data_IF_414369385667
#
_entry.id   IF_414369385667
#
_cell.length_a   1.000
_cell.length_b   1.000
_cell.length_c   1.000
_cell.angle_alpha   90.00
_cell.angle_beta   90.00
_cell.angle_gamma   90.00
#
_symmetry.space_group_name_H-M   'P 1'
#
loop_
_entity.id
_entity.type
_entity.pdbx_description
1 polymer ?
#
# COMPACT_ATOMS: atom_id res chain seq x y z
N UNK A 1 -10.94 5.35 18.45
CA UNK A 1 -9.74 5.18 18.25
C UNK A 1 -8.88 4.71 16.89
N UNK A 2 -8.22 5.06 16.56
CA UNK A 2 -7.11 3.44 15.98
C UNK A 2 -5.35 4.40 16.95
N UNK A 3 -5.22 2.96 17.30
CA UNK A 3 -3.68 2.81 17.64
C UNK A 3 -2.85 2.05 16.60
N UNK A 4 -1.60 2.70 17.06
CA UNK A 4 -0.93 2.16 15.85
C UNK A 4 0.43 1.56 16.48
N UNK A 5 0.90 0.35 15.92
CA UNK A 5 2.47 -0.01 16.49
C UNK A 5 3.15 0.08 14.95
N UNK A 6 4.45 0.59 15.18
CA UNK A 6 5.50 0.06 14.52
C UNK A 6 6.39 -0.57 15.02
N UNK A 7 7.01 -1.84 14.74
CA UNK A 7 8.08 -2.38 15.67
C UNK A 7 8.88 -3.71 15.04
N UNK A 8 9.79 -3.96 14.99
CA UNK A 8 10.57 -4.83 14.33
C UNK A 8 10.47 -6.38 14.71
N UNK A 9 10.66 -7.57 14.04
CA UNK A 9 10.11 -8.93 14.43
C UNK A 9 11.24 -9.80 13.83
N UNK A 10 11.35 -10.89 14.47
CA UNK A 10 12.54 -11.72 13.70
C UNK A 10 11.60 -13.37 13.24
N UNK A 11 11.37 -13.15 12.36
CA UNK A 11 10.82 -14.42 11.67
C UNK A 11 11.73 -15.31 10.24
N UNK A 12 11.77 -17.24 10.46
CA UNK A 12 12.87 -17.55 9.51
C UNK A 12 13.76 -17.03 9.18
N UNK A 13 14.91 -16.00 10.55
CA UNK A 13 15.74 -15.75 10.38
C UNK A 13 15.80 -14.40 9.75
N UNK A 14 15.01 -13.84 9.24
CA UNK A 14 14.25 -12.54 8.72
C UNK A 14 14.32 -11.45 9.54
N UNK A 15 14.49 -10.01 9.58
CA UNK A 15 14.30 -8.90 10.07
C UNK A 15 13.03 -8.20 9.30
N UNK A 16 11.53 -7.88 9.90
CA UNK A 16 10.76 -7.49 9.38
C UNK A 16 10.34 -6.34 10.14
N UNK A 17 9.85 -4.84 9.63
CA UNK A 17 9.05 -3.80 10.44
C UNK A 17 7.57 -4.33 10.57
N UNK A 18 7.00 -4.20 11.63
CA UNK A 18 5.33 -4.76 11.51
C UNK A 18 5.23 -3.13 11.58
N UNK A 19 3.90 -3.19 10.51
CA UNK A 19 2.60 -2.36 10.75
C UNK A 19 1.44 -3.16 10.68
N UNK A 20 1.16 -2.49 12.33
CA UNK A 20 -0.26 -3.23 12.70
C UNK A 20 -1.24 -2.05 13.30
N UNK A 21 -2.71 -1.92 12.80
CA UNK A 21 -3.36 -1.16 13.58
C UNK A 21 -4.44 -1.95 13.77
N UNK A 22 -4.74 -1.45 15.53
CA UNK A 22 -5.67 -1.13 16.01
C UNK A 22 -7.25 -0.56 16.26
N UNK A 23 -8.24 -1.28 16.76
CA UNK A 23 -9.40 -0.42 17.51
C UNK A 23 -9.01 0.29 18.66
N UNK A 24 -9.79 0.24 19.54
CA UNK A 24 -9.75 1.01 20.95
C UNK A 24 -10.13 -0.20 21.58
N UNK A 25 -10.32 -1.27 21.01
CA UNK A 25 -10.87 -2.36 21.53
C UNK A 25 -9.22 -3.62 21.65
N UNK A 26 -8.29 -2.78 21.08
CA UNK A 26 -7.25 -3.75 20.70
C UNK A 26 -7.63 -4.80 19.45
N UNK A 27 -8.39 -4.76 19.24
CA UNK A 27 -8.42 -5.81 17.69
C UNK A 27 -8.09 -5.13 16.62
N UNK A 28 -6.68 -6.53 15.91
CA UNK A 28 -5.92 -5.66 14.49
C UNK A 28 -7.26 -6.01 13.63
N UNK A 29 -7.50 -4.06 13.32
CA UNK A 29 -7.86 -3.80 11.89
C UNK A 29 -6.68 -4.39 10.85
N UNK A 30 -5.68 -3.56 10.72
CA UNK A 30 -4.72 -3.99 9.99
C UNK A 30 -2.90 -4.46 10.08
N UNK A 31 -2.65 -5.35 9.00
CA UNK A 31 -1.32 -5.82 9.70
C UNK A 31 -0.22 -6.09 8.13
N UNK A 32 0.87 -5.69 8.10
CA UNK A 32 1.31 -5.72 7.45
C UNK A 32 2.78 -5.58 8.30
N UNK A 33 3.85 -6.92 7.17
CA UNK A 33 4.75 -7.59 7.85
C UNK A 33 5.67 -6.75 6.13
N UNK A 34 6.55 -5.85 6.61
CA UNK A 34 7.68 -5.43 6.07
C UNK A 34 9.01 -5.62 5.96
N UNK A 35 9.59 -6.57 4.46
CA UNK A 35 10.81 -6.73 4.95
C UNK A 35 11.97 -5.73 5.18
N UNK A 36 12.83 -6.16 6.13
CA UNK A 36 13.99 -4.97 6.69
C UNK A 36 14.85 -4.91 5.26
N UNK A 37 14.75 -5.73 3.91
CA UNK A 37 15.73 -5.67 3.12
C UNK A 37 15.12 -4.45 2.01
N UNK A 38 16.00 -3.41 1.45
CA UNK A 38 15.24 -2.38 1.36
C UNK A 38 14.94 -2.25 -0.40
N UNK A 39 13.45 -2.23 0.04
CA UNK A 39 12.53 -2.05 -1.39
C UNK A 39 13.41 -1.12 -2.15
N UNK A 40 13.42 -1.49 -3.08
CA UNK A 40 13.58 -0.52 -4.25
C UNK A 40 12.12 0.32 -4.86
N UNK A 41 11.19 -0.27 -4.14
CA UNK A 41 10.06 1.09 -5.00
C UNK A 41 9.85 1.60 -4.70
N UNK A 42 9.54 2.64 -5.51
CA UNK A 42 9.85 4.46 -5.83
C UNK A 42 10.93 4.64 -5.56
N UNK A 43 11.99 3.93 -5.09
CA UNK A 43 13.00 4.60 -5.91
C UNK A 43 13.54 5.23 -6.83
N UNK A 44 14.41 6.08 -7.44
CA UNK A 44 14.35 7.26 -8.56
C UNK A 44 16.03 6.73 -8.88
N UNK A 45 16.54 5.98 -10.33
CA UNK A 45 17.86 5.76 -10.22
C UNK A 45 17.74 6.36 -12.01
N UNK A 46 19.16 6.78 -12.10
CA UNK A 46 19.79 6.57 -13.40
C UNK A 46 20.00 5.55 -13.89
N UNK A 47 19.21 5.29 -15.40
CA UNK A 47 19.06 3.73 -15.97
C UNK A 47 19.46 4.21 -17.28
N UNK A 48 20.10 3.20 -17.90
CA UNK A 48 20.16 3.14 -19.46
C UNK A 48 19.35 2.25 -19.76
N UNK A 49 18.67 2.70 -21.01
CA UNK A 49 18.04 1.73 -21.77
C UNK A 49 19.30 0.95 -22.51
N UNK A 50 18.41 -0.34 -22.77
CA UNK A 50 18.94 -1.71 -23.34
C UNK A 50 18.39 -1.53 -24.60
N UNK A 51 17.46 -2.12 -24.83
CA UNK A 51 16.50 -2.54 -25.90
C UNK A 51 15.22 -1.87 -25.50
N UNK A 52 14.60 -2.15 -26.78
CA UNK A 52 13.29 -1.16 -27.57
C UNK A 52 12.66 -2.43 -28.23
N UNK A 53 11.35 -2.93 -27.58
CA UNK A 53 10.66 -3.59 -28.30
C UNK A 53 9.24 -3.62 -28.57
N UNK A 54 9.23 -2.71 -29.68
CA UNK A 54 8.14 -1.92 -30.09
C UNK A 54 6.72 -2.85 -29.85
N UNK A 55 6.94 -4.26 -30.79
CA UNK A 55 6.12 -5.08 -30.94
C UNK A 55 5.31 -5.76 -29.56
N UNK A 56 5.73 -5.34 -28.40
CA UNK A 56 5.02 -5.50 -27.10
C UNK A 56 5.10 -4.72 -26.04
N UNK A 57 5.20 -3.35 -26.90
CA UNK A 57 5.28 -2.34 -26.16
C UNK A 57 6.17 -1.69 -25.34
N UNK A 58 7.45 -2.44 -25.01
CA UNK A 58 7.89 -2.35 -23.93
C UNK A 58 9.69 -1.77 -24.51
N UNK A 59 10.51 -1.59 -23.11
CA UNK A 59 11.65 -1.21 -23.08
C UNK A 59 12.28 -2.17 -21.93
N UNK A 60 13.40 -2.32 -21.89
CA UNK A 60 14.12 -2.81 -20.94
C UNK A 60 15.46 -1.94 -20.61
N UNK A 61 15.55 -1.70 -19.62
CA UNK A 61 16.24 -0.33 -18.90
C UNK A 61 16.96 -0.89 -17.89
N UNK A 62 18.57 -0.71 -17.35
CA UNK A 62 19.27 -1.37 -16.27
C UNK A 62 19.55 -0.26 -15.49
N UNK A 63 18.99 -0.42 -14.19
CA UNK A 63 19.34 0.43 -13.31
C UNK A 63 20.26 0.28 -12.03
N UNK A 64 21.19 -0.63 -12.06
CA UNK A 64 22.07 -1.12 -11.45
C UNK A 64 22.83 -2.49 -12.13
N UNK A 65 24.08 -3.01 -11.86
CA UNK A 65 24.87 -4.01 -12.68
C UNK A 65 24.06 -5.24 -12.49
N UNK A 66 23.56 -5.77 -13.25
CA UNK A 66 23.08 -7.05 -13.55
C UNK A 66 21.56 -6.97 -13.12
N UNK A 67 20.94 -5.68 -13.26
CA UNK A 67 19.33 -5.48 -12.81
C UNK A 67 18.97 -4.97 -14.16
N UNK A 68 18.37 -5.61 -14.41
CA UNK A 68 17.44 -5.07 -15.98
C UNK A 68 15.87 -4.91 -15.38
N UNK A 69 15.18 -4.00 -15.96
CA UNK A 69 14.10 -3.90 -15.17
C UNK A 69 13.13 -3.34 -16.79
N UNK A 70 12.00 -3.43 -16.89
CA UNK A 70 10.44 -3.63 -17.65
C UNK A 70 10.21 -2.12 -17.19
N UNK A 71 10.30 -1.19 -18.51
CA UNK A 71 9.52 -0.22 -18.73
C UNK A 71 8.56 -0.19 -20.33
N UNK A 72 7.34 -0.06 -19.33
CA UNK A 72 6.13 0.50 -20.95
C UNK A 72 6.29 1.53 -21.50
N UNK A 73 6.31 1.42 -22.85
CA UNK A 73 6.10 2.67 -23.61
C UNK A 73 5.51 3.75 -23.75
N UNK A 74 4.57 3.11 -22.97
CA UNK A 74 3.35 4.07 -22.62
C UNK A 74 3.70 4.83 -21.46
N UNK A 75 4.76 4.39 -20.44
CA UNK A 75 5.22 5.15 -19.62
C UNK A 75 6.07 5.89 -19.66
N UNK A 76 6.97 5.73 -20.97
CA UNK A 76 8.13 5.89 -21.36
C UNK A 76 7.71 7.95 -22.23
N UNK A 77 7.02 8.18 -21.77
CA UNK A 77 6.45 9.36 -22.41
C UNK A 77 7.39 10.95 -21.55
N UNK A 78 7.89 11.82 -22.29
CA UNK A 78 8.85 12.55 -21.63
C UNK A 78 9.71 12.01 -20.59
N UNK A 79 10.92 11.48 -21.13
CA UNK A 79 11.29 10.67 -20.22
C UNK A 79 12.23 11.73 -19.21
N UNK A 80 12.83 12.29 -18.23
CA UNK A 80 13.91 12.83 -17.74
C UNK A 80 15.37 12.33 -18.63
N UNK A 81 15.80 13.22 -19.30
CA UNK A 81 17.11 12.47 -19.91
C UNK A 81 18.31 12.80 -18.69
N UNK A 82 19.31 12.14 -18.20
CA UNK A 82 20.15 12.06 -18.14
C UNK A 82 21.64 12.48 -18.99
N UNK A 83 21.50 11.91 -19.98
CA UNK A 83 22.04 11.87 -20.83
C UNK A 83 21.67 11.66 -22.35
N UNK A 84 21.08 12.23 -23.29
CA UNK A 84 19.96 11.73 -24.49
C UNK A 84 21.75 11.72 -25.56
N UNK A 85 21.67 10.40 -26.23
CA UNK A 85 22.95 9.57 -26.86
C UNK A 85 22.48 9.98 -28.29
N UNK A 86 21.50 10.06 -28.75
CA UNK A 86 20.39 9.82 -29.75
C UNK A 86 20.14 11.06 -30.26
N UNK A 87 20.08 11.82 -31.23
CA UNK A 87 19.54 13.08 -31.90
C UNK A 87 18.04 12.78 -32.34
N UNK A 88 17.58 11.46 -32.64
CA UNK A 88 16.09 11.23 -32.90
C UNK A 88 15.24 11.66 -32.01
N UNK A 89 14.25 11.85 -31.83
CA UNK A 89 12.90 12.16 -31.17
C UNK A 89 12.98 10.72 -30.31
N UNK A 90 12.15 10.62 -29.23
CA UNK A 90 11.42 9.81 -28.33
C UNK A 90 12.71 9.19 -27.69
N UNK A 91 12.34 8.36 -27.19
CA UNK A 91 13.46 7.28 -26.47
C UNK A 91 14.06 6.43 -27.58
N UNK A 92 15.36 6.37 -27.06
CA UNK A 92 16.19 5.28 -27.67
C UNK A 92 17.44 4.37 -27.06
N UNK A 93 17.58 3.17 -27.50
CA UNK A 93 18.56 2.47 -27.08
C UNK A 93 19.73 3.34 -26.68
N UNK A 94 20.23 3.10 -25.60
CA UNK A 94 21.69 3.82 -25.46
C UNK A 94 21.49 5.24 -24.76
N UNK A 95 20.30 5.52 -24.54
CA UNK A 95 20.29 6.89 -23.86
C UNK A 95 20.34 6.20 -22.07
N UNK A 96 19.92 7.72 -21.60
CA UNK A 96 20.12 7.48 -19.79
C UNK A 96 19.21 8.58 -19.11
N UNK A 97 18.41 8.05 -18.59
CA UNK A 97 17.08 8.42 -17.95
C UNK A 97 16.98 8.15 -17.01
N UNK A 98 16.41 9.12 -16.16
CA UNK A 98 15.61 8.43 -14.48
C UNK A 98 14.35 7.72 -14.78
N UNK A 99 14.57 6.83 -13.85
CA UNK A 99 13.27 6.24 -13.79
C UNK A 99 13.21 5.47 -12.46
N UNK A 100 11.83 5.60 -12.04
CA UNK A 100 10.99 4.87 -10.99
C UNK A 100 10.69 3.40 -10.37
N UNK A 101 11.39 3.02 -9.42
CA UNK A 101 10.77 1.28 -9.43
C UNK A 101 9.27 1.31 -8.90
N UNK A 102 8.34 0.93 -9.61
CA UNK A 102 6.63 0.74 -9.35
C UNK A 102 6.25 -0.42 -8.81
N UNK A 103 7.33 -1.40 -8.87
CA UNK A 103 6.74 -2.53 -8.56
C UNK A 103 8.11 -3.63 -9.07
N UNK A 104 8.55 -4.30 -7.44
CA UNK A 104 9.72 -5.33 -7.61
C UNK A 104 9.75 -6.33 -8.19
N UNK A 105 10.99 -7.00 -8.14
CA UNK A 105 10.98 -8.59 -9.07
C UNK A 105 10.15 -9.81 -8.45
N UNK A 106 9.45 -10.04 -9.26
CA UNK A 106 8.54 -11.58 -8.71
C UNK A 106 8.72 -12.50 -9.44
N UNK A 107 9.66 -13.93 -8.70
CA UNK A 107 9.91 -14.86 -9.15
C UNK A 107 10.94 -14.51 -10.03
N UNK A 108 10.30 -15.38 -11.90
CA UNK A 108 11.10 -14.86 -13.22
C UNK A 108 10.77 -13.62 -13.64
N UNK A 109 9.89 -12.55 -13.05
CA UNK A 109 9.96 -11.39 -13.78
C UNK A 109 10.52 -10.40 -13.14
N UNK A 110 10.89 -9.45 -13.92
CA UNK A 110 12.20 -8.33 -13.75
C UNK A 110 11.29 -6.93 -13.05
N UNK A 111 11.79 -6.59 -12.39
CA UNK A 111 11.27 -4.95 -11.54
C UNK A 111 10.25 -4.23 -13.25
N UNK A 112 9.72 -3.61 -12.51
CA UNK A 112 8.32 -2.33 -13.57
C UNK A 112 9.20 -1.17 -12.82
N UNK A 113 9.63 -0.45 -14.14
CA UNK A 113 9.66 1.33 -13.66
C UNK A 113 8.93 2.34 -14.38
N UNK A 114 9.09 3.19 -14.41
CA UNK A 114 8.39 4.25 -15.16
C UNK A 114 8.96 5.40 -15.27
N UNK A 115 8.56 6.47 -16.30
CA UNK A 115 9.27 7.44 -16.08
C UNK A 115 8.28 8.50 -15.65
N UNK A 116 7.17 8.28 -15.56
CA UNK A 116 6.57 9.16 -14.83
C UNK A 116 6.61 9.27 -13.24
N UNK A 117 7.84 9.77 -13.15
CA UNK A 117 8.41 10.65 -11.37
C UNK A 117 7.19 10.82 -10.57
N UNK A 118 6.66 10.43 -9.37
CA UNK A 118 6.46 10.88 -8.32
C UNK A 118 6.68 10.66 -7.01
N UNK A 119 6.75 11.93 -6.77
CA UNK A 119 7.40 12.52 -4.67
C UNK A 119 6.30 12.56 -4.15
N UNK A 120 6.15 11.56 -3.31
CA UNK A 120 5.55 11.61 -2.17
C UNK A 120 5.18 12.72 -0.65
N UNK A 121 4.26 13.55 -1.02
CA UNK A 121 4.09 14.15 0.50
C UNK A 121 3.15 13.59 1.24
N UNK A 122 3.21 14.57 2.74
CA UNK A 122 1.99 13.78 3.94
C UNK A 122 0.64 13.97 3.09
N UNK A 123 0.23 15.22 2.43
CA UNK A 123 -1.21 16.04 1.87
C UNK A 123 -1.45 15.55 0.26
N UNK A 124 0.09 15.74 -0.39
CA UNK A 124 0.03 15.73 -1.72
C UNK A 124 0.93 14.43 -1.88
N UNK A 125 0.43 14.66 -3.74
CA UNK A 125 1.55 13.76 -4.44
C UNK A 125 2.06 14.28 -6.09
N UNK A 126 3.02 15.01 -6.03
CA UNK A 126 4.02 15.67 -7.07
C UNK A 126 4.24 14.67 -8.07
N UNK A 127 3.55 15.16 -9.54
CA UNK A 127 4.04 13.77 -10.42
C UNK A 127 4.45 14.95 -11.84
N UNK A 128 5.08 14.23 -13.02
CA UNK A 128 6.11 15.00 -14.19
C UNK A 128 5.18 14.35 -15.09
N UNK A 129 3.88 13.82 -14.99
CA UNK A 129 3.50 13.30 -16.23
C UNK A 129 1.99 14.26 -16.41
N UNK A 130 1.89 15.30 -15.66
CA UNK A 130 1.14 16.13 -15.74
C UNK A 130 1.26 17.51 -15.31
N UNK A 131 1.18 18.52 -15.60
CA UNK A 131 1.62 19.86 -14.75
C UNK A 131 -0.07 20.30 -14.52
N UNK A 132 -1.00 19.97 -14.18
CA UNK A 132 -2.24 19.86 -13.46
C UNK A 132 -1.99 20.27 -12.02
N UNK A 133 -2.78 21.29 -11.45
CA UNK A 133 -3.19 20.81 -9.70
C UNK A 133 -4.34 20.15 -9.83
N UNK A 134 -4.21 18.87 -9.37
CA UNK A 134 -5.61 17.90 -8.90
C UNK A 134 -5.77 17.59 -7.48
N UNK A 135 -7.20 17.45 -7.52
CA UNK A 135 -7.56 17.52 -5.75
C UNK A 135 -8.75 15.86 -6.03
N UNK A 136 -8.30 15.55 -4.74
CA UNK A 136 -9.09 13.98 -4.77
C UNK A 136 -10.64 14.52 -4.94
N UNK A 137 -11.20 13.76 -5.54
CA UNK A 137 -12.83 13.74 -5.75
C UNK A 137 -13.53 13.12 -4.95
N UNK A 138 -12.68 12.93 -3.62
CA UNK A 138 -13.52 12.63 -2.57
C UNK A 138 -13.32 13.40 -1.26
N UNK A 139 -13.39 14.68 -1.54
CA UNK A 139 -12.89 16.41 -1.11
C UNK A 139 -14.26 17.06 -1.69
N UNK A 140 -15.15 17.44 -0.62
CA UNK A 140 -16.09 18.58 -1.22
C UNK A 140 -15.64 19.72 -2.10
N UNK A 141 -16.53 19.85 -3.46
CA UNK A 141 -16.29 21.39 -4.10
C UNK A 141 -15.64 22.45 -3.17
N UNK A 142 -16.10 22.78 -2.14
CA UNK A 142 -15.92 24.48 -1.62
C UNK A 142 -14.02 24.05 -1.09
N UNK A 143 -13.80 22.92 0.15
CA UNK A 143 -12.58 22.56 -0.01
C UNK A 143 -11.43 22.26 -0.56
N UNK A 144 -12.33 21.23 -2.05
CA UNK A 144 -11.18 21.29 -2.97
C UNK A 144 -10.59 22.67 -3.77
N UNK A 145 -11.56 23.41 -3.93
CA UNK A 145 -11.26 25.13 -4.12
C UNK A 145 -10.04 25.53 -3.66
N UNK A 146 -10.58 25.70 -2.20
CA UNK A 146 -9.40 26.36 -1.02
C UNK A 146 -8.18 25.66 -1.63
N UNK A 147 -7.87 24.29 -1.23
CA UNK A 147 -6.69 23.78 -1.38
C UNK A 147 -5.85 23.91 -2.00
N UNK A 148 -6.63 23.31 -3.82
CA UNK A 148 -5.98 23.78 -5.28
C UNK A 148 -5.37 25.52 -4.92
N UNK A 149 -5.75 26.45 -4.83
CA UNK A 149 -5.81 27.79 -4.58
C UNK A 149 -4.46 27.93 -3.70
N UNK A 150 -4.67 27.61 -2.40
CA UNK A 150 -3.42 27.67 -1.54
C UNK A 150 -1.95 26.84 -2.23
N UNK A 151 -2.50 25.46 -2.72
CA UNK A 151 -1.18 25.08 -3.45
C UNK A 151 -0.74 25.66 -4.63
N UNK A 152 -1.64 25.90 -5.39
CA UNK A 152 -1.18 27.30 -6.79
C UNK A 152 -0.37 28.06 -6.16
N UNK A 153 -0.72 29.03 -5.01
CA UNK A 153 0.22 30.05 -4.84
C UNK A 153 1.42 29.48 -3.88
N UNK A 154 1.70 28.61 -3.47
CA UNK A 154 3.29 27.94 -3.25
C UNK A 154 4.25 27.69 -4.30
N UNK A 155 3.10 26.84 -5.28
CA UNK A 155 3.83 26.26 -6.71
C UNK A 155 3.63 27.47 -7.75
N UNK A 156 3.79 28.63 -7.85
CA UNK A 156 3.22 28.84 -8.73
C UNK A 156 3.91 28.87 -10.26
N UNK A 157 5.13 28.76 -10.33
CA UNK A 157 5.81 27.89 -11.41
C UNK A 157 5.89 26.78 -11.94
N UNK A 158 4.84 25.90 -10.97
CA UNK A 158 4.90 24.27 -11.49
C UNK A 158 4.82 23.97 -12.57
N UNK A 159 4.11 24.36 -13.61
CA UNK A 159 3.84 24.30 -15.14
C UNK A 159 5.18 24.66 -16.30
N UNK A 160 6.31 25.65 -15.97
CA UNK A 160 7.43 25.72 -16.22
C UNK A 160 8.34 25.05 -15.33
N UNK A 161 8.13 24.71 -14.82
CA UNK A 161 9.20 23.25 -14.34
C UNK A 161 8.79 22.22 -14.78
N UNK A 162 7.87 21.56 -14.90
CA UNK A 162 7.04 20.23 -15.54
C UNK A 162 6.89 19.46 -14.64
N UNK A 163 6.18 20.34 -13.22
CA UNK A 163 5.11 19.05 -12.83
C UNK A 163 4.14 19.52 -12.28
N UNK A 164 2.74 18.50 -11.98
CA UNK A 164 1.30 18.84 -11.55
C UNK A 164 1.72 18.26 -10.05
N UNK A 165 0.64 18.30 -9.22
CA UNK A 165 0.66 18.24 -7.55
C UNK A 165 -1.04 17.94 -7.45
N UNK A 166 -1.04 16.38 -6.83
CA UNK A 166 -2.74 15.46 -6.26
C UNK A 166 -2.68 16.16 -5.13
N UNK A 167 -3.40 16.95 -4.56
CA UNK A 167 -4.08 16.84 -3.45
C UNK A 167 -4.64 16.03 -2.82
N UNK A 168 -4.06 15.30 -1.44
CA UNK A 168 -5.12 13.66 -1.04
C UNK A 168 -6.01 13.89 -0.60
N UNK A 169 -6.57 12.83 -0.12
CA UNK A 169 -8.20 12.95 0.42
C UNK A 169 -7.77 13.41 2.02
N UNK A 170 -6.44 12.94 2.23
CA UNK A 170 -6.51 12.73 4.22
C UNK A 170 -5.94 14.68 4.56
N UNK A 171 -6.05 15.25 3.28
CA UNK A 171 -6.01 17.05 3.33
C UNK A 171 -7.36 17.32 3.64
N UNK A 172 -8.21 16.44 4.06
CA UNK A 172 -9.94 17.53 4.10
C UNK A 172 -9.76 17.83 5.33
N UNK A 173 -8.54 17.82 6.30
CA UNK A 173 -9.12 18.74 7.87
C UNK A 173 -7.83 18.97 7.71
N UNK A 174 -6.77 19.18 7.16
CA UNK A 174 -5.52 19.89 7.47
C UNK A 174 -5.86 21.06 6.95
N UNK A 175 -4.66 21.96 7.65
CA UNK A 175 -5.03 23.37 7.46
C UNK A 175 -3.79 23.89 6.33
N UNK A 176 -4.67 24.58 5.48
CA UNK A 176 -4.07 25.09 4.16
C UNK A 176 -2.90 25.65 4.15
N UNK A 177 -2.20 25.85 5.07
CA UNK A 177 -0.85 26.25 4.81
C UNK A 177 0.01 25.30 5.56
N UNK A 178 -0.28 24.05 5.91
CA UNK A 178 0.24 23.11 6.34
C UNK A 178 0.11 21.65 5.13
N UNK A 179 -0.81 21.90 3.99
CA UNK A 179 -0.68 21.31 2.32
C UNK A 179 -0.13 22.29 1.97
N UNK A 180 -0.24 23.37 1.82
CA UNK A 180 0.51 24.59 0.94
C UNK A 180 2.29 24.17 1.35
N UNK A 181 2.59 24.69 2.45
CA UNK A 181 4.37 24.20 2.36
C UNK A 181 4.58 22.26 2.67
N UNK A 182 3.70 21.17 2.55
CA UNK A 182 4.09 20.04 1.94
C UNK A 182 4.35 20.42 0.83
N UNK A 183 3.31 21.03 -0.32
CA UNK A 183 3.37 21.02 -1.49
C UNK A 183 5.26 21.78 -2.37
N UNK A 184 5.02 23.07 -1.29
CA UNK A 184 6.64 23.42 -1.77
C UNK A 184 7.50 22.34 -1.43
N UNK A 185 7.39 21.88 -0.25
CA UNK A 185 8.75 20.80 0.03
C UNK A 185 8.92 19.86 -1.05
N UNK A 186 7.89 19.46 -1.33
CA UNK A 186 8.12 17.75 -2.55
C UNK A 186 8.78 18.74 -4.01
N UNK A 187 7.94 19.84 -4.07
CA UNK A 187 8.18 21.04 -5.15
C UNK A 187 10.15 21.13 -5.23
N UNK A 188 10.45 21.26 -4.32
CA UNK A 188 11.81 21.64 -3.56
C UNK A 188 12.78 20.84 -4.36
N UNK A 189 12.07 19.36 -3.49
CA UNK A 189 13.15 17.67 -3.79
C UNK A 189 13.23 17.37 -4.94
N UNK A 190 12.04 17.63 -5.94
CA UNK A 190 11.38 17.30 -7.29
C UNK A 190 12.62 18.20 -8.03
N UNK A 191 12.52 19.27 -7.56
CA UNK A 191 13.99 20.72 -8.48
C UNK A 191 15.11 20.25 -8.27
N UNK A 192 15.49 19.71 -6.91
CA UNK A 192 16.69 19.26 -6.71
C UNK A 192 17.07 18.12 -7.96
N UNK A 193 16.33 17.14 -7.54
CA UNK A 193 16.77 16.10 -8.65
C UNK A 193 16.94 16.79 -10.08
N UNK A 194 15.71 16.82 -10.38
CA UNK A 194 15.74 17.46 -12.16
C UNK A 194 17.11 18.39 -12.00
N UNK A 195 17.22 19.21 -11.83
CA UNK A 195 18.82 20.09 -11.54
C UNK A 195 20.18 19.07 -11.64
N UNK A 196 19.89 18.29 -10.72
CA UNK A 196 20.90 17.16 -10.17
C UNK A 196 21.32 16.28 -11.52
N UNK A 197 19.90 15.89 -12.35
CA UNK A 197 19.67 14.76 -13.38
C UNK A 197 21.07 14.52 -14.41
N UNK A 198 21.76 15.68 -14.79
CA UNK A 198 22.72 15.67 -15.96
C UNK A 198 24.01 15.27 -15.45
N UNK A 199 24.32 15.51 -13.93
CA UNK A 199 25.18 15.24 -13.40
C UNK A 199 25.62 13.78 -12.39
N UNK A 200 24.12 12.65 -12.74
CA UNK A 200 24.26 11.77 -12.11
C UNK A 200 25.08 10.28 -12.72
N UNK A 201 26.23 9.94 -11.60
CA UNK A 201 26.45 8.69 -12.08
C UNK A 201 25.06 7.74 -12.40
N UNK A 202 26.07 6.85 -13.56
CA UNK A 202 24.83 6.29 -14.29
C UNK A 202 24.70 4.71 -13.13
N UNK A 203 23.53 4.42 -13.43
CA UNK A 203 23.33 2.91 -11.74
C UNK A 203 23.09 3.76 -10.70
N UNK A 204 23.26 4.86 -10.60
CA UNK A 204 23.17 5.27 -9.16
C UNK A 204 21.68 5.63 -8.59
N UNK A 205 21.49 5.33 -7.59
CA UNK A 205 19.93 5.74 -7.21
C UNK A 205 20.58 7.18 -6.92
N UNK A 206 19.16 7.72 -7.23
CA UNK A 206 18.87 9.64 -7.63
C UNK A 206 17.80 9.73 -5.81
N UNK A 207 17.14 9.39 -5.97
CA UNK A 207 16.71 9.32 -5.04
C UNK A 207 15.84 8.29 -4.19
N UNK A 208 16.25 8.09 -2.96
CA UNK A 208 15.22 7.64 -1.95
C UNK A 208 14.09 7.26 -2.11
N UNK A 209 13.41 6.24 -2.26
CA UNK A 209 11.57 6.58 -2.05
C UNK A 209 11.70 6.38 -0.10
N UNK A 210 10.89 6.90 0.11
CA UNK A 210 9.83 6.90 1.55
C UNK A 210 10.05 5.51 1.99
N UNK A 211 9.93 4.81 3.19
CA UNK A 211 9.90 3.68 3.63
C UNK A 211 8.60 2.75 4.00
N UNK A 212 8.88 1.82 3.58
CA UNK A 212 6.94 1.38 3.20
C UNK A 212 6.07 1.28 4.67
N UNK A 213 6.29 1.57 5.82
CA UNK A 213 5.58 1.99 6.73
C UNK A 213 5.31 3.21 6.77
N UNK A 214 6.34 4.32 6.39
CA UNK A 214 5.79 5.82 6.28
C UNK A 214 4.32 5.79 5.33
N UNK A 215 4.93 5.14 3.68
CA UNK A 215 3.53 5.30 2.79
C UNK A 215 2.27 4.44 3.40
N UNK A 216 2.44 3.59 4.42
CA UNK A 216 1.23 3.32 4.97
C UNK A 216 1.04 4.64 6.12
N UNK A 217 1.83 4.93 6.62
CA UNK A 217 1.03 6.43 7.94
C UNK A 217 0.27 7.38 6.99
N UNK A 218 0.89 7.51 5.79
CA UNK A 218 -0.11 8.27 4.79
C UNK A 218 -1.52 7.96 4.34
N UNK A 219 -1.72 6.82 4.34
CA UNK A 219 -2.98 6.26 4.39
C UNK A 219 -3.87 6.59 5.13
N UNK A 220 -3.43 7.03 6.27
CA UNK A 220 -4.31 7.64 7.80
C UNK A 220 -4.66 8.50 8.05
N UNK A 221 -5.82 8.92 8.12
CA UNK A 221 -6.46 10.17 8.89
C UNK A 221 -5.32 10.33 10.33
N UNK A 222 -4.89 10.95 10.56
CA UNK A 222 -3.54 11.73 11.89
C UNK A 222 -5.09 11.76 13.10
N UNK A 223 -6.03 12.14 12.37
CA UNK A 223 -7.45 13.15 13.79
C UNK A 223 -7.92 11.63 14.18
N UNK A 224 -7.81 10.26 12.98
CA UNK A 224 -8.72 9.55 14.08
C UNK A 224 -7.74 8.81 14.89
N UNK A 225 -6.59 8.98 15.10
CA UNK A 225 -5.06 8.46 15.83
C UNK A 225 -5.37 8.60 17.10
N UNK A 226 -5.42 8.28 17.89
CA UNK A 226 -4.92 8.03 19.70
C UNK A 226 -3.48 7.72 19.74
N UNK A 227 -2.51 7.20 19.66
CA UNK A 227 -1.16 7.17 19.47
C UNK A 227 -0.56 6.32 18.40
N UNK A 228 0.69 6.26 18.16
CA UNK A 228 1.47 5.19 17.71
C UNK A 228 3.01 5.42 17.78
N UNK A 229 2.90 3.85 18.98
CA UNK A 229 3.81 3.61 19.53
C UNK A 229 5.33 2.46 18.57
N UNK A 230 6.40 3.22 19.04
CA UNK A 230 7.41 2.12 18.27
C UNK A 230 8.58 2.45 19.11
N UNK A 231 9.21 0.92 19.43
CA UNK A 231 10.69 0.66 20.06
C UNK A 231 11.73 0.78 19.65
N UNK A 232 12.27 1.44 17.85
CA UNK A 232 12.77 1.39 17.16
C UNK A 232 13.31 3.21 16.81
N UNK A 233 14.01 3.45 17.13
CA UNK A 233 14.72 4.62 17.39
C UNK A 233 14.51 5.63 15.74
N UNK A 234 15.20 4.75 14.50
CA UNK A 234 14.98 4.94 13.33
C UNK A 234 13.96 5.03 13.18
N UNK A 235 12.64 4.35 13.28
CA UNK A 235 11.17 4.64 13.08
C UNK A 235 10.89 5.62 13.82
N UNK A 236 11.10 6.04 15.42
CA UNK A 236 10.73 7.09 16.01
C UNK A 236 10.98 8.38 15.15
N UNK A 237 12.50 8.67 15.17
CA UNK A 237 13.39 9.86 14.31
C UNK A 237 12.77 10.19 12.83
N UNK A 238 12.54 9.25 12.35
CA UNK A 238 11.43 9.00 10.78
C UNK A 238 10.30 9.61 10.52
N UNK A 239 9.12 9.16 11.92
CA UNK A 239 8.38 9.53 12.60
C UNK A 239 7.88 11.17 12.99
N UNK A 240 8.91 11.48 13.15
CA UNK A 240 8.77 12.86 13.98
C UNK A 240 9.39 13.72 13.14
N UNK A 241 10.67 13.45 11.92
CA UNK A 241 10.49 14.14 11.15
C UNK A 241 9.74 14.52 9.85
N UNK A 242 8.79 13.12 9.65
CA UNK A 242 7.49 13.46 8.89
C UNK A 242 6.53 14.12 9.44
N UNK A 243 5.68 13.91 10.42
CA UNK A 243 4.84 14.37 11.20
C UNK A 243 4.89 15.65 12.49
N UNK A 244 6.10 15.83 12.81
CA UNK A 244 6.42 16.97 13.72
C UNK A 244 6.02 18.01 13.58
N UNK A 245 5.91 18.64 12.52
CA UNK A 245 5.65 19.76 12.13
C UNK A 245 4.26 19.95 11.70
N UNK A 246 3.13 18.81 12.00
CA UNK A 246 1.70 19.22 12.17
C UNK A 246 1.35 19.42 13.60
N UNK A 247 0.40 19.79 13.81
CA UNK A 247 0.12 20.45 15.02
C UNK A 247 -0.54 19.14 15.98
N UNK A 248 -0.29 18.66 16.88
CA UNK A 248 -0.47 17.51 17.79
C UNK A 248 -0.06 16.19 17.33
N UNK A 249 0.33 16.51 16.00
CA UNK A 249 1.30 14.80 16.12
C UNK A 249 2.08 14.41 16.91
N UNK A 250 3.35 15.58 16.90
CA UNK A 250 4.41 15.11 18.04
C UNK A 250 3.66 14.50 19.15
N UNK A 251 2.71 14.58 19.77
CA UNK A 251 2.23 14.00 20.92
C UNK A 251 1.43 12.84 21.21
N UNK A 252 0.98 12.34 19.81
CA UNK A 252 0.80 11.06 19.12
C UNK A 252 1.37 10.09 19.43
N UNK A 253 2.83 10.70 18.57
CA UNK A 253 4.06 9.41 18.52
C UNK A 253 4.77 9.03 19.92
N UNK A 254 5.08 8.19 20.12
CA UNK A 254 5.67 7.80 21.30
C UNK A 254 6.35 6.58 21.57
N UNK A 255 7.40 7.04 21.68
CA UNK A 255 8.65 5.84 22.07
C UNK A 255 8.05 4.81 23.33
N UNK A 256 8.41 3.64 23.17
CA UNK A 256 8.06 2.93 24.40
C UNK A 256 9.65 2.07 24.82
N UNK A 257 10.07 2.44 25.70
CA UNK A 257 11.32 2.18 26.18
C UNK A 257 11.69 1.33 27.35
N UNK A 258 10.83 0.06 27.20
CA UNK A 258 11.22 -0.74 28.01
C UNK A 258 12.14 -1.98 27.66
N UNK A 259 12.90 -1.79 28.50
CA UNK A 259 14.15 -2.80 28.46
C UNK A 259 13.82 -4.63 28.61
N UNK A 260 12.83 -4.91 29.21
CA UNK A 260 12.47 -5.78 30.00
C UNK A 260 11.35 -6.90 28.72
N UNK A 261 10.48 -6.14 27.83
CA UNK A 261 9.71 -6.41 27.02
C UNK A 261 9.85 -6.07 25.92
N UNK A 262 10.10 -6.31 24.88
CA UNK A 262 9.97 -5.69 23.51
C UNK A 262 8.44 -5.32 23.14
N UNK A 263 7.97 -4.42 22.24
CA UNK A 263 7.04 -3.75 21.77
C UNK A 263 6.40 -5.16 21.25
N UNK A 264 6.74 -5.32 20.53
CA UNK A 264 6.98 -7.23 19.30
C UNK A 264 5.83 -8.17 20.26
N UNK A 265 6.84 -8.47 21.93
CA UNK A 265 6.27 -9.44 22.87
C UNK A 265 5.19 -8.94 23.36
N UNK A 266 5.08 -7.55 23.69
CA UNK A 266 3.93 -6.61 24.54
C UNK A 266 2.67 -7.12 23.61
N UNK A 267 2.53 -6.74 22.83
CA UNK A 267 1.67 -6.87 21.46
C UNK A 267 1.17 -7.87 21.01
N UNK A 268 1.90 -9.26 21.52
CA UNK A 268 2.01 -10.68 20.78
C UNK A 268 2.01 -11.19 19.22
N UNK A 269 2.83 -9.71 18.42
CA UNK A 269 2.95 -9.98 17.07
C UNK A 269 3.66 -11.49 16.60
N UNK A 270 3.99 -12.38 17.27
CA UNK A 270 4.98 -13.47 17.31
C UNK A 270 3.63 -14.54 16.83
N UNK A 271 2.84 -14.46 17.71
CA UNK A 271 1.21 -15.48 17.79
C UNK A 271 0.47 -15.04 16.78
N UNK A 272 0.56 -13.71 16.60
CA UNK A 272 -0.76 -13.22 15.65
C UNK A 272 -0.17 -13.74 14.45
N UNK A 273 0.99 -13.31 13.65
CA UNK A 273 2.07 -14.02 12.47
C UNK A 273 1.44 -15.45 12.69
N UNK A 274 1.48 -16.39 13.66
CA UNK A 274 1.53 -17.40 13.40
C UNK A 274 -0.25 -17.72 13.15
N UNK A 275 -1.07 -17.04 14.02
CA UNK A 275 -2.70 -17.48 13.75
C UNK A 275 -2.80 -16.84 11.67
N UNK A 276 -2.27 -15.59 11.21
CA UNK A 276 -2.50 -15.16 10.13
C UNK A 276 -1.62 -15.84 9.25
N UNK A 277 -1.18 -16.84 9.73
CA UNK A 277 -0.61 -18.34 8.44
C UNK A 277 -1.62 -19.25 8.62
N UNK A 278 -1.98 -19.61 9.80
CA UNK A 278 -3.07 -20.73 9.77
C UNK A 278 -4.27 -20.69 8.92
N UNK A 279 -4.87 -22.32 8.33
CA UNK A 279 -5.33 -22.36 7.55
C UNK A 279 -6.62 -21.78 8.01
N UNK A 280 -6.81 -22.30 9.12
CA UNK A 280 -8.36 -22.38 9.74
C UNK A 280 -8.10 -20.93 10.69
N UNK A 281 -9.34 -20.54 10.84
CA UNK A 281 -9.96 -19.25 11.52
C UNK A 281 -11.36 -20.04 12.63
N UNK A 282 -10.97 -19.59 13.79
CA UNK A 282 -12.26 -19.60 14.43
C UNK A 282 -12.84 -18.64 14.38
N UNK A 283 -14.46 -19.05 14.64
CA UNK A 283 -15.63 -18.13 14.52
C UNK A 283 -15.78 -18.14 15.96
N UNK A 284 -16.44 -16.81 16.86
CA UNK A 284 -16.90 -16.45 17.99
C UNK A 284 -18.22 -17.86 18.33
N UNK A 285 -19.08 -18.00 17.16
CA UNK A 285 -20.33 -19.13 16.97
C UNK A 285 -19.74 -20.48 17.44
N UNK A 286 -18.45 -20.66 17.04
CA UNK A 286 -18.11 -21.87 17.05
C UNK A 286 -17.80 -22.53 15.42
N UNK A 287 -18.28 -22.05 15.30
CA UNK A 287 -17.81 -21.95 13.42
C UNK A 287 -16.38 -22.12 13.19
N UNK A 288 -16.02 -22.18 11.96
CA UNK A 288 -14.58 -21.45 11.37
C UNK A 288 -14.61 -21.72 10.38
N UNK A 289 -13.31 -20.44 9.52
CA UNK A 289 -13.36 -20.71 7.52
C UNK A 289 -11.76 -21.23 7.85
N UNK A 290 -12.27 -21.67 6.42
CA UNK A 290 -10.78 -22.30 6.11
C UNK A 290 -10.00 -21.17 4.27
N UNK A 291 -9.47 -20.64 4.82
CA UNK A 291 -8.34 -20.20 4.05
C UNK A 291 -7.43 -20.58 3.12
N UNK A 292 -7.64 -20.92 1.92
CA UNK A 292 -6.54 -21.79 0.70
C UNK A 292 -6.41 -20.49 0.23
N UNK A 293 -4.65 -19.79 0.07
CA UNK A 293 -4.46 -19.41 -0.77
C UNK A 293 -3.43 -20.47 -2.13
N UNK A 294 -4.07 -20.35 -3.32
CA UNK A 294 -3.98 -21.14 -4.30
C UNK A 294 -2.53 -20.01 -5.63
N UNK A 295 -2.17 -20.59 -6.43
CA UNK A 295 -1.35 -19.92 -7.20
C UNK A 295 -2.05 -18.73 -7.95
N UNK A 296 -3.36 -19.10 -8.21
CA UNK A 296 -4.60 -17.96 -9.03
C UNK A 296 -5.30 -17.66 -8.63
N UNK A 297 -6.38 -17.96 -6.99
CA UNK A 297 -7.28 -17.82 -6.57
C UNK A 297 -7.26 -17.68 -5.24
N UNK A 298 -7.77 -17.00 -4.15
CA UNK A 298 -8.10 -17.85 -2.66
C UNK A 298 -9.19 -18.45 -2.75
N UNK A 299 -9.83 -19.33 -1.86
CA UNK A 299 -10.82 -20.43 -2.07
C UNK A 299 -11.24 -20.58 -0.35
N UNK A 300 -11.61 -19.80 -0.20
CA UNK A 300 -12.75 -19.67 1.62
C UNK A 300 -13.64 -20.31 1.78
N UNK A 301 -13.82 -21.37 2.35
CA UNK A 301 -14.83 -22.42 3.08
C UNK A 301 -15.41 -21.92 4.37
N UNK A 302 -16.16 -21.80 4.43
CA UNK A 302 -17.21 -21.43 5.54
C UNK A 302 -18.02 -22.62 6.43
N UNK A 303 -17.13 -22.91 7.51
CA UNK A 303 -17.92 -24.79 8.05
C UNK A 303 -18.72 -23.91 9.63
N UNK A 304 -19.96 -25.03 10.06
CA UNK A 304 -20.87 -24.83 11.20
C UNK A 304 -20.24 -25.76 12.35
N UNK A 305 -20.32 -25.38 13.37
CA UNK A 305 -19.95 -25.82 14.62
C UNK A 305 -20.82 -27.20 14.45
N UNK A 306 -19.77 -28.52 15.42
CA UNK A 306 -21.01 -29.65 15.71
C UNK A 306 -22.15 -29.20 16.04
N UNK A 307 -22.49 -28.34 16.81
CA UNK A 307 -23.67 -28.26 18.02
C UNK A 307 -24.72 -27.04 17.31
N UNK A 308 -25.04 -27.04 16.04
CA UNK A 308 -25.69 -26.18 15.80
C UNK A 308 -27.26 -26.96 16.17
N UNK A 309 -27.79 -25.91 17.36
CA UNK A 309 -29.46 -26.35 16.83
C UNK A 309 -30.30 -26.12 15.52
N UNK A 310 -30.61 -26.97 15.03
CA UNK A 310 -31.19 -27.18 13.86
C UNK A 310 -31.87 -25.92 13.54
N UNK A 311 -31.56 -24.83 13.14
CA UNK A 311 -32.44 -23.43 12.62
C UNK A 311 -31.88 -22.46 12.18
N UNK A 312 -32.78 -22.40 10.68
CA UNK A 312 -32.09 -21.77 9.71
C UNK A 312 -31.47 -19.87 9.94
N UNK A 313 -32.00 -19.80 11.12
CA UNK A 313 -31.23 -18.69 12.22
C UNK A 313 -30.10 -18.30 12.38
N UNK A 314 -29.52 -19.66 12.85
CA UNK A 314 -27.91 -20.28 13.08
C UNK A 314 -27.27 -20.37 12.12
N UNK A 315 -27.76 -20.86 11.14
CA UNK A 315 -26.74 -20.64 9.70
C UNK A 315 -26.67 -19.47 8.93
N UNK A 316 -27.76 -18.07 9.32
CA UNK A 316 -27.24 -17.02 8.63
C UNK A 316 -26.27 -16.40 9.78
N UNK A 317 -26.78 -16.58 11.15
CA UNK A 317 -25.45 -15.98 12.01
C UNK A 317 -24.36 -16.23 11.81
N UNK A 318 -23.74 -17.72 11.67
CA UNK A 318 -22.86 -18.20 11.22
C UNK A 318 -22.10 -17.61 9.82
N UNK A 319 -22.97 -17.90 9.01
CA UNK A 319 -22.52 -16.85 7.75
C UNK A 319 -22.00 -15.28 8.01
N UNK A 320 -22.83 -14.68 8.87
CA UNK A 320 -22.93 -13.28 8.93
C UNK A 320 -21.55 -12.99 9.53
N UNK A 321 -21.30 -13.60 10.64
CA UNK A 321 -19.73 -13.71 11.34
C UNK A 321 -18.91 -14.47 10.15
N UNK A 322 -18.94 -15.34 9.67
CA UNK A 322 -18.26 -15.64 8.57
C UNK A 322 -17.96 -14.31 7.44
N UNK A 323 -18.47 -13.92 7.25
CA UNK A 323 -18.26 -12.46 6.39
C UNK A 323 -18.05 -11.24 6.71
N UNK A 324 -17.70 -10.75 7.89
CA UNK A 324 -17.34 -10.11 8.94
C UNK A 324 -15.63 -10.38 8.95
N UNK A 325 -15.52 -11.45 9.37
CA UNK A 325 -14.32 -12.09 9.75
C UNK A 325 -13.26 -12.40 8.85
N UNK A 326 -13.88 -12.93 7.00
CA UNK A 326 -13.30 -12.82 6.16
C UNK A 326 -12.62 -11.27 6.23
N UNK A 327 -13.62 -10.70 5.84
CA UNK A 327 -13.35 -9.14 5.18
C UNK A 327 -12.23 -8.88 6.21
N UNK A 328 -11.97 -8.63 7.60
CA UNK A 328 -11.02 -8.68 8.33
C UNK A 328 -9.34 -9.61 8.07
N UNK A 329 -9.91 -10.69 7.47
CA UNK A 329 -9.06 -11.82 7.13
C UNK A 329 -8.03 -11.47 5.62
N UNK A 330 -8.92 -10.71 4.77
CA UNK A 330 -8.46 -10.34 3.97
C UNK A 330 -7.43 -9.16 3.70
N UNK A 331 -7.64 -8.35 5.25
CA UNK A 331 -6.53 -7.37 5.06
C UNK A 331 -5.56 -7.95 5.96
N UNK A 332 -5.60 -8.80 7.03
CA UNK A 332 -4.50 -8.53 7.99
C UNK A 332 -3.50 -9.33 7.05
N UNK A 333 -4.58 -10.47 6.28
CA UNK A 333 -3.27 -11.27 5.58
C UNK A 333 -2.81 -10.83 4.16
N UNK A 334 -3.54 -9.74 4.04
CA UNK A 334 -3.39 -8.78 2.41
C UNK A 334 -3.35 -10.10 1.17
N UNK A 335 -3.96 -10.60 1.68
CA UNK A 335 -5.08 -11.53 0.21
C UNK A 335 -5.66 -10.20 -0.93
N UNK A 336 -5.09 -10.53 -2.23
CA UNK A 336 -5.80 -10.44 -3.05
C UNK A 336 -5.69 -11.23 -4.54
N UNK A 337 -6.18 -10.72 -5.23
CA UNK A 337 -6.53 -11.44 -6.73
C UNK A 337 -8.10 -11.44 -6.90
N UNK A 338 -8.43 -13.10 -7.43
CA UNK A 338 -9.70 -13.50 -7.49
C UNK A 338 -9.72 -14.38 -5.70
N UNK A 339 -11.50 -13.96 -5.15
CA UNK A 339 -11.22 -14.99 -4.14
C UNK A 339 -12.66 -15.24 -4.64
N UNK A 340 -12.95 -16.38 -3.83
CA UNK A 340 -14.08 -17.60 -4.25
C UNK A 340 -14.19 -17.71 -2.62
N UNK A 341 -15.38 -17.48 -1.90
CA UNK A 341 -16.44 -17.93 -0.98
C UNK A 341 -17.53 -18.82 -0.77
N UNK A 342 -17.69 -19.99 -0.21
CA UNK A 342 -18.45 -21.17 -0.29
C UNK A 342 -18.71 -20.77 1.35
N UNK A 343 -20.23 -20.11 1.28
CA UNK A 343 -20.89 -19.75 2.63
C UNK A 343 -21.24 -21.54 2.38
N UNK A 344 -22.32 -21.47 4.25
CA UNK A 344 -22.64 -22.44 4.72
C UNK A 344 -24.38 -22.48 4.02
N UNK A 345 -24.62 -22.88 2.96
CA UNK A 345 -26.21 -23.19 1.92
C UNK A 345 -27.12 -22.70 2.92
N UNK A 346 -28.10 -21.97 2.41
CA UNK A 346 -29.00 -21.18 3.02
C UNK A 346 -30.35 -21.64 2.12
N UNK A 347 -31.67 -21.98 2.68
CA UNK A 347 -32.81 -22.14 1.64
C UNK A 347 -33.35 -20.53 1.38
N UNK A 348 -33.34 -19.88 2.44
CA UNK A 348 -34.16 -18.07 2.05
C UNK A 348 -33.48 -17.47 1.03
N UNK A 349 -33.38 -17.28 -0.05
CA UNK A 349 -33.40 -16.02 -0.71
C UNK A 349 -32.91 -14.67 0.32
N UNK A 350 -33.89 -14.35 0.80
CA UNK A 350 -33.97 -12.77 1.85
C UNK A 350 -32.78 -12.93 2.69
N UNK A 351 -32.19 -14.27 3.41
CA UNK A 351 -30.94 -14.22 4.58
C UNK A 351 -29.88 -14.25 3.28
N UNK A 352 -29.91 -15.14 1.84
CA UNK A 352 -28.82 -14.75 1.24
C UNK A 352 -28.53 -13.53 0.67
N UNK A 353 -29.44 -12.32 0.49
CA UNK A 353 -29.51 -11.40 0.30
C UNK A 353 -29.10 -10.10 1.52
N UNK A 354 -29.83 -10.37 2.52
CA UNK A 354 -28.89 -10.02 3.91
C UNK A 354 -27.75 -10.45 3.91
N UNK A 355 -27.05 -11.27 3.80
CA UNK A 355 -25.83 -12.07 3.79
C UNK A 355 -24.79 -11.12 3.13
N UNK A 356 -25.33 -11.08 1.63
CA UNK A 356 -24.65 -10.11 0.46
C UNK A 356 -24.44 -9.06 1.03
N UNK A 357 -25.53 -8.28 1.39
CA UNK A 357 -25.41 -6.85 1.59
C UNK A 357 -24.38 -6.59 3.20
N UNK A 358 -24.66 -7.51 3.94
CA UNK A 358 -23.49 -6.78 4.52
C UNK A 358 -21.85 -7.40 4.53
N UNK A 359 -22.30 -8.38 3.75
CA UNK A 359 -20.12 -8.67 3.10
C UNK A 359 -20.15 -6.95 2.14
N UNK A 360 -20.87 -6.81 1.49
CA UNK A 360 -20.61 -5.27 0.34
C UNK A 360 -20.12 -4.24 1.42
N UNK A 361 -21.04 -4.35 2.67
CA UNK A 361 -20.55 -3.56 4.05
C UNK A 361 -19.18 -3.27 4.26
N UNK A 362 -18.87 -4.81 4.85
CA UNK A 362 -17.31 -5.61 5.55
C UNK A 362 -16.22 -5.03 4.65
N UNK A 363 -16.50 -5.52 3.12
CA UNK A 363 -15.58 -5.36 2.13
C UNK A 363 -15.01 -3.52 1.94
N UNK A 364 -16.13 -2.83 2.31
CA UNK A 364 -16.16 -1.59 2.03
C UNK A 364 -15.16 -0.77 2.77
N UNK A 365 -14.66 -1.09 4.07
CA UNK A 365 -14.11 -1.15 4.96
C UNK A 365 -12.32 -0.53 4.61
N UNK A 366 -12.52 -1.67 3.88
CA UNK A 366 -10.75 -1.93 3.01
C UNK A 366 -10.32 -0.73 2.41
N UNK A 367 -9.11 -0.55 2.76
CA UNK A 367 -8.32 0.86 2.13
C UNK A 367 -8.00 0.59 0.38
N UNK A 368 -8.28 -0.82 0.67
CA UNK A 368 -7.73 -1.40 -0.44
C UNK A 368 -8.58 -1.87 -1.46
N UNK A 369 -8.99 -1.50 -2.66
CA UNK A 369 -10.31 -1.52 -3.57
C UNK A 369 -10.74 -2.86 -3.22
N UNK A 370 -11.74 -3.71 -2.89
CA UNK A 370 -12.42 -4.61 -2.34
C UNK A 370 -13.69 -4.88 -3.66
N UNK A 371 -13.87 -5.90 -4.68
CA UNK A 371 -15.09 -5.71 -5.29
C UNK A 371 -16.20 -6.99 -5.17
N UNK A 372 -17.18 -6.83 -5.02
CA UNK A 372 -18.04 -7.95 -4.75
C UNK A 372 -18.29 -7.82 -6.23
N UNK A 373 -17.91 -9.19 -6.91
CA UNK A 373 -18.36 -9.43 -8.27
C UNK A 373 -19.81 -10.10 -9.09
N UNK A 374 -20.25 -11.41 -8.00
CA UNK A 374 -20.73 -12.16 -8.44
C UNK A 374 -21.38 -13.19 -7.69
N UNK A 375 -22.66 -14.28 -8.04
CA UNK A 375 -23.07 -15.47 -7.09
C UNK A 375 -23.34 -16.32 -8.56
N UNK A 376 -22.30 -17.58 -8.12
CA UNK A 376 -22.03 -18.52 -9.45
C UNK A 376 -23.58 -19.44 -9.24
N UNK A 377 -23.87 -20.02 -10.08
CA UNK A 377 -24.82 -21.00 -10.43
C UNK A 377 -24.69 -22.09 -9.01
N UNK A 378 -23.50 -22.66 -9.08
CA UNK A 378 -23.19 -23.14 -7.29
C UNK A 378 -23.61 -22.83 -6.56
N UNK A 379 -23.32 -21.31 -6.07
CA UNK A 379 -23.78 -20.49 -4.98
C UNK A 379 -22.52 -20.09 -4.65
N UNK A 380 -21.21 -20.31 -5.11
CA UNK A 380 -20.33 -19.38 -4.89
C UNK A 380 -20.40 -17.92 -5.03
N UNK A 381 -19.52 -17.52 -3.71
CA UNK A 381 -19.67 -15.83 -3.68
C UNK A 381 -18.48 -15.31 -4.21
N UNK A 382 -18.36 -14.57 -5.12
CA UNK A 382 -17.00 -13.91 -5.89
C UNK A 382 -16.75 -12.47 -5.82
N UNK A 383 -14.92 -12.12 -5.08
CA UNK A 383 -15.23 -11.30 -4.65
C UNK A 383 -13.51 -11.29 -5.45
N UNK A 384 -13.19 -9.97 -5.97
CA UNK A 384 -11.77 -9.46 -6.00
C UNK A 384 -11.28 -8.45 -5.51
N UNK A 385 -9.88 -8.16 -5.29
CA UNK A 385 -8.70 -7.22 -4.34
C UNK A 385 -7.95 -7.43 -5.24
N UNK A 386 -7.83 -5.57 -5.01
CA UNK A 386 -6.64 -5.05 -6.11
C UNK A 386 -5.59 -5.61 -5.69
N UNK A 387 -4.23 -6.02 -6.14
CA UNK A 387 -2.84 -6.18 -5.49
C UNK A 387 -2.41 -5.09 -5.84
N UNK A 388 -1.86 -4.80 -4.61
CA UNK A 388 -0.97 -4.02 -4.17
C UNK A 388 0.18 -4.20 -3.21
N UNK A 389 0.45 -5.14 -2.74
CA UNK A 389 1.41 -5.79 -2.04
C UNK A 389 1.08 -7.09 -2.01
N UNK A 390 2.79 -7.78 -1.77
CA UNK A 390 2.07 -9.23 -1.55
C UNK A 390 1.69 -9.83 -0.74
N UNK A 391 0.90 -10.82 -0.17
CA UNK A 391 0.32 -11.09 0.67
C UNK A 391 1.47 -11.70 1.72
N UNK A 392 0.80 -12.23 3.41
CA UNK A 392 1.85 -12.03 4.51
C UNK A 392 2.52 -13.83 4.02
N UNK A 393 1.26 -14.41 3.55
CA UNK A 393 1.92 -15.64 2.81
C UNK A 393 3.20 -15.86 1.74
N UNK A 394 3.28 -15.19 0.32
CA UNK A 394 3.90 -14.72 -0.34
C UNK A 394 5.47 -14.42 0.19
N UNK A 395 5.08 -13.26 1.39
CA UNK A 395 6.53 -12.29 2.03
C UNK A 395 7.12 -13.42 2.84
N UNK A 396 6.36 -14.53 4.08
CA UNK A 396 7.18 -15.48 4.24
C UNK A 396 8.14 -16.84 3.18
N UNK A 397 7.20 -17.10 2.64
CA UNK A 397 8.03 -17.86 1.90
C UNK A 397 9.10 -17.42 1.14
N UNK A 398 8.93 -16.59 0.70
CA UNK A 398 10.31 -15.78 -0.26
C UNK A 398 11.18 -16.10 0.32
N UNK A 399 11.56 -15.93 1.95
CA UNK A 399 12.35 -15.97 2.83
C UNK A 399 13.08 -17.32 3.12
N UNK A 400 12.35 -18.30 2.79
CA UNK A 400 12.79 -19.99 2.63
C UNK A 400 13.78 -20.33 1.78
N UNK A 401 13.55 -19.87 0.10
CA UNK A 401 14.12 -19.84 -0.83
C UNK A 401 15.33 -18.92 -1.46
N UNK A 402 15.52 -17.58 -0.34
CA UNK A 402 16.93 -17.62 -0.79
C UNK A 402 17.60 -17.42 0.54
#
# INVERSE_FOLDING_TARGET
MNRIILTKTVKNNNTYTVYALMDENGNYKDFQLLPEKDTIINNIYAARVNKILPGINAAFVTIAQNKSCYLSLNDAKNPVYTNKKSKKEGLCEGDEILVQVIKDALKTKDPVVTTKLSIFGSNVILTNFDTQIGVSSKLDKERAALLRKAVLLSCADHEKEGYGIIVRTNAKNVEDEAVSQDAYSVAQKYNQIIKKAPHQALYSCVYHGMSDYLLLMKTIDFATVEWIKTDCDDIYDSLLTEYGIYDHAPEKIMRYDDSAISLSTLYGIRGLIDNLTSRRVWLDCGGNIIIEQLETLTFIDVNSAKNISSGSNSILKTNMEAAKEIARQLRLRNISGMIIIDFINMKSEASKDTLIEALKRYIKDDNTVCTFVDITKLGLVELTRKKIHKSLKQILEKTLDE
#
